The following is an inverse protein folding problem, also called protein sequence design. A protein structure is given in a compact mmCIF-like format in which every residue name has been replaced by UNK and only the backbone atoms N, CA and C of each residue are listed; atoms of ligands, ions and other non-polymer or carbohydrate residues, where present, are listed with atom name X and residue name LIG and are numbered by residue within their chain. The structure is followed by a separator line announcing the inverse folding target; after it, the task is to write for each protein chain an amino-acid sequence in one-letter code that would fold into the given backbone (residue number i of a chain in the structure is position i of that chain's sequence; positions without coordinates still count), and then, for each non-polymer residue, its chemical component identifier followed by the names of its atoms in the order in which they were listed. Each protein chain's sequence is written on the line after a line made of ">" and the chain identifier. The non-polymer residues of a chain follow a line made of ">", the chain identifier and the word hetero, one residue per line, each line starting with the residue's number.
data_IF_344874748267
#
_entry.id   IF_344874748267
#
_cell.length_a   1.000
_cell.length_b   1.000
_cell.length_c   1.000
_cell.angle_alpha   90.00
_cell.angle_beta   90.00
_cell.angle_gamma   90.00
#
_symmetry.space_group_name_H-M   'P 1'
#
loop_
_entity.id
_entity.type
_entity.pdbx_description
1 polymer ?
#
# COMPACT_ATOMS: atom_id res chain seq x y z
N UNK A 1 -13.73 1.81 -10.98
CA UNK A 1 -14.55 0.61 -10.81
C UNK A 1 -15.99 0.84 -10.18
N UNK A 2 -15.51 2.13 -9.31
CA UNK A 2 -16.69 2.31 -8.64
C UNK A 2 -18.46 2.76 -9.24
N UNK A 3 -17.96 3.27 -10.73
CA UNK A 3 -19.26 4.28 -11.69
C UNK A 3 -19.60 2.98 -12.41
N UNK A 4 -18.40 2.33 -12.21
CA UNK A 4 -19.40 0.86 -13.28
C UNK A 4 -19.89 0.39 -12.68
N UNK A 5 -19.57 0.22 -11.56
CA UNK A 5 -20.88 -1.14 -10.02
C UNK A 5 -22.35 -0.11 -10.37
N UNK A 6 -22.27 1.37 -10.34
CA UNK A 6 -23.04 1.97 -9.73
C UNK A 6 -24.31 1.35 -11.71
N UNK A 7 -23.14 1.79 -12.36
CA UNK A 7 -23.81 1.72 -14.39
C UNK A 7 -24.72 0.12 -13.81
N UNK A 8 -23.90 -0.46 -13.43
CA UNK A 8 -24.65 -2.11 -13.61
C UNK A 8 -25.61 -2.39 -12.73
N UNK A 9 -25.96 -1.57 -11.56
CA UNK A 9 -27.06 -1.60 -10.53
C UNK A 9 -27.95 -0.74 -11.33
N UNK A 10 -28.10 0.18 -12.29
CA UNK A 10 -28.92 1.41 -12.76
C UNK A 10 -29.47 0.44 -14.18
N UNK A 11 -28.77 -0.53 -14.40
CA UNK A 11 -28.78 -1.68 -15.44
C UNK A 11 -29.45 -2.89 -15.15
N UNK A 12 -30.11 -3.41 -14.09
CA UNK A 12 -30.45 -4.73 -13.68
C UNK A 12 -29.57 -5.60 -14.21
N UNK A 13 -28.09 -5.65 -14.52
CA UNK A 13 -27.71 -6.42 -14.79
C UNK A 13 -26.89 -7.70 -13.78
N UNK A 14 -26.80 -8.95 -13.49
CA UNK A 14 -26.79 -9.51 -12.11
C UNK A 14 -25.50 -9.50 -11.85
N UNK A 15 -24.76 -8.74 -10.74
CA UNK A 15 -23.87 -8.04 -10.33
C UNK A 15 -23.45 -9.06 -9.02
N UNK A 16 -21.75 -9.18 -9.67
CA UNK A 16 -20.93 -10.30 -8.75
C UNK A 16 -21.15 -9.48 -7.75
N UNK A 17 -21.16 -9.78 -6.15
CA UNK A 17 -20.76 -9.50 -5.20
C UNK A 17 -19.67 -9.32 -4.93
N UNK A 18 -18.64 -9.74 -5.03
CA UNK A 18 -17.15 -9.83 -5.47
C UNK A 18 -16.75 -8.39 -5.79
N UNK A 19 -17.09 -7.85 -6.92
CA UNK A 19 -17.37 -6.56 -7.50
C UNK A 19 -17.45 -5.18 -6.62
N UNK A 20 -18.41 -5.37 -5.58
CA UNK A 20 -18.45 -4.69 -4.37
C UNK A 20 -17.81 -4.70 -3.54
N UNK A 21 -16.98 -6.07 -2.85
CA UNK A 21 -15.86 -5.91 -2.53
C UNK A 21 -14.68 -5.60 -2.48
N UNK A 22 -13.70 -5.74 -3.95
CA UNK A 22 -13.09 -5.50 -4.64
C UNK A 22 -13.09 -3.44 -4.68
N UNK A 23 -14.33 -3.30 -4.96
CA UNK A 23 -14.43 -1.75 -5.49
C UNK A 23 -14.23 -0.62 -3.82
N UNK A 24 -14.65 -1.38 -2.63
CA UNK A 24 -14.80 -0.83 -1.61
C UNK A 24 -13.26 -1.12 -1.26
N UNK A 25 -12.53 -2.12 -1.09
CA UNK A 25 -11.16 -2.36 -0.64
C UNK A 25 -10.44 -1.37 -1.41
N UNK A 26 -9.97 -1.15 -2.74
CA UNK A 26 -9.50 -0.22 -3.34
C UNK A 26 -9.21 1.06 -3.05
N UNK A 27 -11.28 1.15 -2.58
CA UNK A 27 -11.20 2.71 -2.10
C UNK A 27 -10.72 2.77 -0.81
N UNK A 28 -10.44 2.01 -0.17
CA UNK A 28 -9.99 2.05 1.15
C UNK A 28 -8.32 1.95 1.27
N UNK A 29 -7.45 1.56 0.17
CA UNK A 29 -6.17 1.34 -0.23
C UNK A 29 -6.48 2.96 -0.81
N UNK A 30 -6.88 3.25 -2.01
CA UNK A 30 -6.53 4.82 -2.29
C UNK A 30 -6.60 5.93 -1.00
N UNK A 31 -7.68 5.36 -0.26
CA UNK A 31 -7.53 6.71 0.79
C UNK A 31 -6.04 6.44 2.08
N UNK A 32 -5.48 5.14 1.80
CA UNK A 32 -4.27 4.96 2.72
C UNK A 32 -3.25 6.40 1.91
N UNK A 33 -3.12 5.47 0.26
CA UNK A 33 -1.99 6.38 -0.13
C UNK A 33 -2.53 7.85 -0.44
N UNK A 34 -3.64 8.48 -0.37
CA UNK A 34 -3.69 9.99 -0.25
C UNK A 34 -3.39 10.83 1.34
N UNK A 35 -3.50 10.14 1.90
CA UNK A 35 -3.53 10.43 3.31
C UNK A 35 -1.59 10.34 3.63
N UNK A 36 -1.09 9.14 2.96
CA UNK A 36 0.55 9.16 2.77
C UNK A 36 0.55 10.33 2.14
N UNK A 37 0.59 10.62 0.52
CA UNK A 37 0.90 11.39 -0.31
C UNK A 37 0.45 13.16 0.64
N UNK A 38 -0.38 13.38 1.23
CA UNK A 38 -0.68 14.22 2.23
C UNK A 38 0.32 14.97 3.43
N UNK A 39 0.69 13.66 3.98
CA UNK A 39 1.76 13.79 4.62
C UNK A 39 2.77 14.12 4.36
N UNK A 40 3.83 13.38 3.03
CA UNK A 40 4.81 13.69 2.40
C UNK A 40 5.08 15.01 1.69
N UNK A 41 3.55 15.63 1.27
CA UNK A 41 3.95 17.17 0.36
C UNK A 41 4.23 17.78 1.84
N UNK A 42 3.95 17.99 3.05
CA UNK A 42 3.93 18.30 4.35
C UNK A 42 5.56 18.61 4.66
N UNK A 43 6.19 17.57 4.27
CA UNK A 43 7.95 17.61 4.59
C UNK A 43 8.10 17.80 3.64
N UNK A 44 8.23 17.05 2.31
CA UNK A 44 8.69 17.67 0.80
C UNK A 44 8.01 18.26 -0.19
N UNK A 45 8.72 18.89 -1.54
CA UNK A 45 8.53 19.37 -2.23
C UNK A 45 7.03 18.69 -3.26
N UNK A 46 6.22 19.27 -3.71
CA UNK A 46 5.04 18.03 -4.28
C UNK A 46 5.68 17.57 -5.59
N UNK A 47 6.73 18.23 -6.24
CA UNK A 47 7.29 17.51 -7.26
C UNK A 47 8.07 16.14 -7.12
N UNK A 48 8.92 16.44 -5.85
CA UNK A 48 9.45 15.24 -5.23
C UNK A 48 8.43 14.26 -5.11
N UNK A 49 7.61 14.21 -4.33
CA UNK A 49 6.23 13.16 -4.08
C UNK A 49 6.10 12.37 -4.98
N UNK A 50 5.60 13.50 -6.07
CA UNK A 50 5.19 12.50 -7.36
C UNK A 50 6.53 11.73 -7.70
N UNK A 51 7.88 12.03 -7.98
CA UNK A 51 9.04 11.14 -8.16
C UNK A 51 9.11 9.49 -7.58
N UNK A 52 8.64 10.27 -6.09
CA UNK A 52 9.06 9.31 -5.14
C UNK A 52 7.81 8.18 -5.02
N UNK A 53 6.57 8.27 -5.14
CA UNK A 53 5.83 7.71 -5.44
C UNK A 53 5.81 7.02 -7.31
N UNK A 54 6.40 7.05 -7.99
CA UNK A 54 6.95 6.83 -9.47
C UNK A 54 7.98 5.62 -9.41
N UNK A 55 8.87 5.99 -8.60
CA UNK A 55 9.82 5.46 -7.88
C UNK A 55 9.58 3.93 -7.34
N UNK A 56 9.25 4.33 -6.17
CA UNK A 56 9.24 3.69 -4.60
C UNK A 56 7.29 3.10 -5.26
N UNK A 57 7.33 1.84 -5.77
CA UNK A 57 6.12 1.04 -5.45
C UNK A 57 6.37 0.25 -5.01
N UNK A 58 5.31 -0.33 -4.07
CA UNK A 58 5.59 -1.53 -3.48
C UNK A 58 6.30 -2.85 -4.05
N UNK A 59 5.64 -2.88 -5.42
CA UNK A 59 5.99 -4.19 -5.97
C UNK A 59 7.95 -3.99 -6.21
N UNK A 60 8.08 -2.79 -6.96
CA UNK A 60 9.24 -2.36 -6.87
C UNK A 60 10.08 -3.12 -5.30
N UNK A 61 10.17 -2.63 -4.70
CA UNK A 61 10.65 -3.38 -2.96
C UNK A 61 10.31 -4.34 -2.99
N UNK A 62 9.33 -4.95 -2.85
CA UNK A 62 9.10 -6.34 -2.80
C UNK A 62 9.80 -7.33 -3.92
N UNK A 63 10.13 -7.20 -5.43
CA UNK A 63 10.67 -7.50 -5.65
C UNK A 63 12.73 -7.14 -5.67
N UNK A 64 12.78 -5.85 -5.19
CA UNK A 64 14.13 -5.52 -4.98
C UNK A 64 14.34 -6.88 -3.76
N UNK A 65 13.46 -6.44 -2.59
CA UNK A 65 14.04 -7.28 -1.53
C UNK A 65 14.18 -8.73 -2.11
N UNK A 66 12.94 -9.66 -2.53
CA UNK A 66 13.73 -10.97 -3.29
C UNK A 66 14.53 -11.12 -3.99
N UNK A 67 14.73 -10.41 -4.55
CA UNK A 67 16.51 -10.23 -5.83
C UNK A 67 17.68 -10.16 -4.61
N UNK A 68 17.61 -9.59 -3.42
CA UNK A 68 18.81 -9.35 -2.44
C UNK A 68 18.47 -10.47 -1.81
N UNK A 69 17.27 -11.40 -1.20
CA UNK A 69 17.38 -12.31 -0.79
C UNK A 69 18.39 -13.48 -1.53
N UNK A 70 17.65 -13.63 -2.34
CA UNK A 70 18.48 -14.68 -3.26
C UNK A 70 19.85 -14.38 -3.85
N UNK A 71 20.43 -12.96 -4.18
CA UNK A 71 21.27 -12.68 -4.56
C UNK A 71 22.60 -12.95 -2.89
N UNK A 72 21.95 -13.16 -2.03
CA UNK A 72 22.70 -13.22 -0.54
C UNK A 72 23.10 -14.71 -0.74
N UNK A 73 21.59 -15.74 -0.94
CA UNK A 73 21.76 -16.97 -0.61
C UNK A 73 22.53 -17.69 -1.71
N UNK A 74 23.33 -17.04 -3.00
CA UNK A 74 23.84 -17.09 -4.17
C UNK A 74 25.33 -17.20 -4.17
N UNK A 75 25.45 -15.87 -3.43
CA UNK A 75 26.66 -15.21 -3.03
C UNK A 75 27.99 -16.18 -1.94
N UNK A 76 27.58 -17.09 -1.14
CA UNK A 76 28.02 -17.40 -0.44
C UNK A 76 28.84 -16.59 0.91
N UNK A 77 30.12 -16.67 0.94
CA UNK A 77 31.32 -15.89 2.09
C UNK A 77 31.87 -15.02 1.43
N UNK A 78 31.53 -14.46 0.22
CA UNK A 78 32.35 -13.49 -0.86
C UNK A 78 32.42 -11.71 0.52
N UNK A 79 33.15 -10.82 0.17
CA UNK A 79 33.52 -9.98 0.49
C UNK A 79 32.15 -8.94 0.66
N UNK A 80 31.31 -8.69 -0.59
CA UNK A 80 30.23 -8.16 -1.03
C UNK A 80 28.83 -8.54 -0.58
N UNK A 81 29.24 -9.71 0.73
CA UNK A 81 28.22 -10.00 1.56
C UNK A 81 27.71 -9.00 2.66
N UNK A 82 28.91 -8.65 2.97
CA UNK A 82 28.92 -7.28 4.21
C UNK A 82 27.85 -6.39 3.54
N UNK A 83 27.98 -5.38 2.05
CA UNK A 83 27.48 -4.83 1.77
C UNK A 83 25.68 -5.26 1.13
N UNK A 84 25.93 -6.28 0.77
CA UNK A 84 24.52 -6.92 0.57
C UNK A 84 23.43 -7.18 1.83
N UNK A 85 24.06 -7.15 2.55
CA UNK A 85 23.34 -7.34 4.20
C UNK A 85 22.82 -6.09 4.41
N UNK A 86 23.63 -4.65 4.24
CA UNK A 86 23.27 -3.40 5.06
C UNK A 86 22.33 -2.89 3.32
N UNK A 87 22.61 -3.15 2.34
CA UNK A 87 21.55 -2.91 1.46
C UNK A 87 20.26 -3.71 1.92
N UNK A 88 20.65 -5.02 2.07
CA UNK A 88 18.71 -5.32 2.32
C UNK A 88 18.10 -4.98 3.26
N UNK A 89 18.98 -4.25 4.62
CA UNK A 89 18.41 -3.62 6.07
C UNK A 89 17.93 -2.42 5.38
N UNK A 90 18.66 -1.46 4.62
CA UNK A 90 17.94 -0.06 4.35
C UNK A 90 16.50 -0.94 3.46
N UNK A 91 16.26 -1.63 2.50
CA UNK A 91 15.45 -2.13 1.94
C UNK A 91 14.10 -2.49 2.36
N UNK A 92 14.58 -3.26 4.10
CA UNK A 92 13.85 -3.93 4.63
C UNK A 92 13.34 -2.71 5.55
N UNK A 93 13.78 -1.67 5.92
CA UNK A 93 13.50 -0.18 6.69
C UNK A 93 12.15 0.18 6.01
N UNK A 94 12.44 0.63 4.45
CA UNK A 94 12.00 0.87 3.28
C UNK A 94 10.82 0.52 3.66
N UNK A 95 10.54 -1.02 3.30
CA UNK A 95 9.45 -1.68 3.23
C UNK A 95 8.70 -1.56 4.15
N UNK A 96 9.21 -1.49 5.19
CA UNK A 96 8.09 -1.71 6.54
C UNK A 96 7.30 -0.28 6.45
N UNK A 97 8.44 1.16 6.36
CA UNK A 97 7.75 2.49 6.67
C UNK A 97 6.73 2.86 4.97
N UNK A 98 7.37 2.01 4.58
CA UNK A 98 6.00 2.56 3.29
C UNK A 98 4.73 1.61 3.83
N UNK A 99 3.82 2.10 3.61
CA UNK A 99 2.37 1.97 3.86
C UNK A 99 2.29 0.74 2.81
N UNK A 100 1.98 -0.67 3.55
CA UNK A 100 1.69 -1.27 2.72
C UNK A 100 0.16 -1.29 1.87
N UNK A 101 -0.01 -0.97 0.57
CA UNK A 101 -1.05 -0.79 -0.15
C UNK A 101 -2.18 -2.00 0.26
N UNK A 102 -1.86 -3.05 0.26
CA UNK A 102 -2.75 -4.45 0.55
C UNK A 102 -2.18 -5.18 1.95
N UNK A 103 -2.82 -4.82 3.00
CA UNK A 103 -2.06 -5.62 4.01
C UNK A 103 -2.85 -7.03 4.34
N UNK A 104 -3.37 -7.64 3.51
CA UNK A 104 -4.89 -8.60 3.07
C UNK A 104 -4.85 -9.23 1.88
N UNK A 105 -3.21 -8.59 1.14
CA UNK A 105 -3.32 -9.22 -0.45
C UNK A 105 -3.54 -10.86 -0.76
N UNK A 106 -2.93 -11.51 -0.05
CA UNK A 106 -2.87 -13.09 -0.26
C UNK A 106 -4.40 -13.58 0.09
N UNK A 107 -4.95 -13.35 1.08
CA UNK A 107 -6.57 -13.12 1.59
C UNK A 107 -7.56 -12.95 0.87
N UNK A 108 -7.22 -11.56 0.05
CA UNK A 108 -8.20 -11.37 -0.95
C UNK A 108 -7.74 -11.81 -2.20
N UNK A 109 -6.61 -11.86 -2.92
CA UNK A 109 -6.10 -12.97 -3.79
C UNK A 109 -7.17 -13.66 -4.80
N UNK A 110 -7.82 -14.23 -3.90
CA UNK A 110 -8.50 -15.29 -4.07
C UNK A 110 -10.14 -14.51 -4.72
N UNK A 111 -10.40 -13.51 -3.97
CA UNK A 111 -11.77 -12.67 -4.50
C UNK A 111 -11.34 -12.00 -6.04
N UNK A 112 -10.36 -11.27 -5.94
CA UNK A 112 -10.12 -10.89 -7.38
C UNK A 112 -9.66 -11.53 -8.46
N UNK A 113 -9.62 -13.04 -8.32
CA UNK A 113 -9.46 -14.05 -9.24
C UNK A 113 -10.91 -14.89 -9.74
N UNK A 114 -11.93 -15.10 -8.64
CA UNK A 114 -13.19 -15.88 -8.49
C UNK A 114 -14.18 -14.67 -8.67
N UNK A 115 -14.04 -13.39 -8.28
CA UNK A 115 -15.25 -12.23 -8.52
C UNK A 115 -16.27 -12.82 -7.23
N UNK A 116 -16.40 -14.24 -6.63
CA UNK A 116 -16.78 -14.20 -6.09
C UNK A 116 -17.44 -13.74 -4.75
N UNK A 117 -18.68 -13.46 -3.89
CA UNK A 117 -18.79 -13.06 -2.50
C UNK A 117 -18.73 -14.08 -1.65
N UNK A 118 -18.68 -15.96 -2.10
CA UNK A 118 -18.54 -17.11 -1.57
C UNK A 118 -16.91 -16.80 -0.45
N UNK A 119 -16.55 -16.88 -1.56
CA UNK A 119 -14.94 -16.72 -0.95
C UNK A 119 -14.25 -15.46 -0.23
N UNK A 120 -15.52 -14.23 0.10
CA UNK A 120 -14.93 -13.05 0.49
C UNK A 120 -15.23 -13.30 2.31
N UNK A 121 -14.43 -13.13 3.34
CA UNK A 121 -14.45 -13.24 3.82
C UNK A 121 -14.91 -11.66 4.45
N UNK A 122 -15.50 -11.12 4.78
CA UNK A 122 -16.09 -9.99 5.13
C UNK A 122 -15.21 -9.50 6.23
N UNK A 123 -14.50 -10.45 7.44
CA UNK A 123 -14.29 -9.93 8.26
C UNK A 123 -12.54 -9.03 7.89
N UNK A 124 -11.70 -9.73 6.61
CA UNK A 124 -10.65 -8.85 5.89
C UNK A 124 -11.19 -7.41 5.64
N UNK A 125 -12.57 -7.18 5.03
CA UNK A 125 -12.86 -5.99 4.61
C UNK A 125 -12.99 -4.77 5.88
N UNK A 126 -13.65 -5.41 6.71
CA UNK A 126 -13.31 -4.69 8.54
C UNK A 126 -12.05 -4.45 8.99
N UNK A 127 -10.99 -5.08 8.91
CA UNK A 127 -9.82 -5.10 9.44
C UNK A 127 -8.95 -4.14 8.20
N UNK A 128 -9.11 -4.20 7.49
CA UNK A 128 -8.86 -2.83 6.33
C UNK A 128 -9.58 -1.98 6.49
N UNK A 129 -10.75 -1.85 6.35
CA UNK A 129 -11.35 -0.56 7.38
C UNK A 129 -10.61 -0.19 8.36
N UNK A 130 -10.26 -0.88 9.54
CA UNK A 130 -10.04 -0.57 10.77
C UNK A 130 -8.63 -0.03 10.44
N UNK A 131 -7.62 -0.20 9.92
CA UNK A 131 -5.70 -0.46 8.94
C UNK A 131 -6.38 0.79 8.51
N UNK A 132 -6.98 1.41 7.59
CA UNK A 132 -7.49 2.82 6.37
C UNK A 132 -7.57 3.86 7.65
N UNK A 133 -8.39 3.87 8.55
CA UNK A 133 -8.51 5.18 9.60
C UNK A 133 -7.37 5.26 10.34
N UNK A 134 -6.80 4.12 11.23
CA UNK A 134 -5.54 3.98 12.25
C UNK A 134 -4.40 4.51 11.30
N UNK A 135 -4.12 4.40 9.95
CA UNK A 135 -3.03 5.01 9.24
C UNK A 135 -3.50 6.46 8.91
N UNK A 136 -4.68 6.60 8.28
CA UNK A 136 -5.00 7.53 7.99
C UNK A 136 -5.17 9.21 9.16
N UNK A 137 -5.44 8.36 10.75
CA UNK A 137 -5.50 9.45 11.64
C UNK A 137 -4.18 9.84 11.90
N UNK A 138 -3.05 8.83 12.23
CA UNK A 138 -1.78 8.77 11.87
C UNK A 138 -0.99 9.46 11.14
N UNK A 139 -0.97 9.74 9.84
CA UNK A 139 -0.18 10.74 8.74
C UNK A 139 -0.97 12.29 8.84
N UNK A 140 -2.29 12.18 9.65
CA UNK A 140 -2.63 13.42 9.77
C UNK A 140 -2.23 14.21 10.63
N UNK A 141 -2.10 13.53 11.70
CA UNK A 141 -1.48 13.65 13.16
C UNK A 141 0.16 14.57 13.03
N UNK A 142 0.48 13.06 11.92
CA UNK A 142 1.95 13.63 11.69
C UNK A 142 2.30 14.94 10.79
N UNK A 143 1.03 15.28 9.72
CA UNK A 143 0.45 16.46 8.85
C UNK A 143 0.83 17.76 9.61
N UNK A 144 0.05 17.74 10.79
CA UNK A 144 -0.24 18.70 11.50
C UNK A 144 1.30 18.84 12.80
N UNK A 145 1.15 17.86 13.38
CA UNK A 145 2.71 18.48 13.64
C UNK A 145 4.09 18.60 13.27
N UNK A 146 4.34 18.44 12.03
CA UNK A 146 5.28 19.09 11.22
C UNK A 146 5.07 20.57 10.81
N UNK A 147 3.50 20.75 10.34
CA UNK A 147 2.92 21.82 10.09
C UNK A 147 3.09 22.79 11.25
N UNK A 148 3.03 22.64 12.40
CA UNK A 148 3.23 23.42 12.96
C UNK A 148 4.35 23.86 13.43
N UNK A 149 5.82 22.94 13.51
CA UNK A 149 6.57 23.29 13.74
C UNK A 149 7.91 23.47 13.24
N UNK A 150 6.92 23.80 11.54
CA UNK A 150 7.20 25.01 10.32
C UNK A 150 7.12 26.19 10.29
N UNK A 151 5.96 26.33 11.18
CA UNK A 151 5.48 27.69 11.33
C UNK A 151 5.82 29.08 12.52
N UNK A 152 6.50 27.63 13.27
CA UNK A 152 7.54 28.80 14.47
C UNK A 152 8.96 28.22 14.14
N UNK A 153 8.70 28.18 12.94
CA UNK A 153 10.76 28.85 12.30
C UNK A 153 10.55 30.22 11.43
#
# INVERSE_FOLDING_TARGET
>A
MLICSILFLIWNIPFQGGIFYITINEFLQAIIILSYITFLSVILHPALVVLIIFIFSEGTFYYLKIFLINGLKAGGDGNYISFLKALKGFVDVIYILIPSFSPFSEETAKIYSSLRLSDAKLEYLLLTLAYTFLISSFFYFLSVYFLKKKRHI
#
